data_IF_315753917198
#
_entry.id   IF_315753917198
#
_cell.length_a   1.000
_cell.length_b   1.000
_cell.length_c   1.000
_cell.angle_alpha   90.00
_cell.angle_beta   90.00
_cell.angle_gamma   90.00
#
_symmetry.space_group_name_H-M   'P 1'
#
loop_
_entity.id
_entity.type
_entity.pdbx_description
1 polymer ?
#
# COMPACT_ATOMS: atom_id res chain seq x y z
N UNK A 1 -0.03 29.39 -11.57
CA UNK A 1 -1.17 29.36 -10.74
C UNK A 1 -1.70 27.45 -10.85
N UNK A 2 -1.54 26.70 -12.18
CA UNK A 2 -2.09 25.71 -12.30
C UNK A 2 -1.19 24.84 -11.33
N UNK A 3 -0.12 24.71 -11.19
CA UNK A 3 1.33 23.74 -10.58
C UNK A 3 0.86 23.69 -8.97
N UNK A 4 0.85 24.72 -8.46
CA UNK A 4 0.42 24.97 -6.86
C UNK A 4 -1.08 24.29 -6.99
N UNK A 5 -1.76 24.41 -8.02
CA UNK A 5 -3.27 23.55 -7.58
C UNK A 5 -3.10 22.22 -7.61
N UNK A 6 -2.46 21.72 -8.54
CA UNK A 6 -1.88 20.10 -8.70
C UNK A 6 -1.34 20.05 -7.68
N UNK A 7 -0.33 20.44 -6.74
CA UNK A 7 0.48 20.14 -6.07
C UNK A 7 -0.65 20.19 -4.69
N UNK A 8 -1.40 21.48 -4.25
CA UNK A 8 -2.46 21.12 -3.41
C UNK A 8 -3.01 20.17 -3.18
N UNK A 9 -3.46 19.94 -4.55
CA UNK A 9 -4.76 18.49 -5.03
C UNK A 9 -3.61 17.07 -4.78
N UNK A 10 -2.39 16.88 -5.10
CA UNK A 10 -1.56 16.19 -4.28
C UNK A 10 -1.62 15.60 -2.97
N UNK A 11 -1.22 16.95 -2.30
CA UNK A 11 -1.33 16.92 -0.86
C UNK A 11 -2.57 16.33 -0.44
N UNK A 12 -3.71 16.47 -0.97
CA UNK A 12 -4.75 16.24 -0.25
C UNK A 12 -5.07 14.96 -0.58
N UNK A 13 -4.76 14.03 -1.94
CA UNK A 13 -4.78 12.96 -2.10
C UNK A 13 -4.09 11.93 -1.32
N UNK A 14 -2.66 12.69 -1.08
CA UNK A 14 -1.89 11.93 -0.31
C UNK A 14 -2.78 11.64 1.28
N UNK A 15 -2.98 12.90 1.94
CA UNK A 15 -3.75 13.02 3.08
C UNK A 15 -5.14 12.29 3.13
N UNK A 16 -6.15 11.94 2.42
CA UNK A 16 -6.85 10.89 2.30
C UNK A 16 -5.96 9.28 1.90
N UNK A 17 -5.53 9.42 1.11
CA UNK A 17 -4.81 7.60 1.13
C UNK A 17 -4.56 7.32 2.48
N UNK A 18 -3.61 8.31 3.29
CA UNK A 18 -3.04 7.70 4.49
C UNK A 18 -4.37 7.71 5.80
N UNK A 19 -4.94 8.53 5.76
CA UNK A 19 -6.49 8.44 6.58
C UNK A 19 -7.18 7.33 6.36
N UNK A 20 -7.59 6.64 4.73
CA UNK A 20 -8.25 5.98 4.33
C UNK A 20 -7.60 4.45 4.96
N UNK A 21 -6.07 4.77 4.37
CA UNK A 21 -5.05 3.65 4.53
C UNK A 21 -5.12 2.91 5.78
N UNK A 22 -4.84 3.71 6.65
CA UNK A 22 -4.88 3.48 8.23
C UNK A 22 -6.59 3.38 8.64
N UNK A 23 -7.02 3.68 8.33
CA UNK A 23 -8.78 3.33 9.01
C UNK A 23 -9.10 1.54 8.86
N UNK A 24 -8.98 1.62 7.01
CA UNK A 24 -9.04 0.70 7.07
C UNK A 24 -8.23 -0.63 7.21
N UNK A 25 -6.67 0.04 6.92
CA UNK A 25 -6.03 -1.36 7.64
C UNK A 25 -6.13 -1.42 9.05
N UNK A 26 -6.61 -0.88 10.00
CA UNK A 26 -6.79 -0.59 11.46
C UNK A 26 -7.79 -1.83 11.14
N UNK A 27 -9.40 -1.24 10.61
CA UNK A 27 -10.27 -2.62 10.60
C UNK A 27 -9.82 -4.04 9.90
N UNK A 28 -9.06 -4.29 8.80
CA UNK A 28 -8.43 -5.24 8.46
C UNK A 28 -7.85 -6.08 9.28
N UNK A 29 -6.81 -5.38 10.07
CA UNK A 29 -6.37 -6.51 11.12
C UNK A 29 -6.41 -6.76 12.32
N UNK A 30 -7.84 -5.65 12.94
CA UNK A 30 -8.92 -6.51 13.40
C UNK A 30 -9.62 -6.99 13.71
N UNK A 31 -10.35 -7.72 12.18
CA UNK A 31 -11.28 -8.36 11.61
C UNK A 31 -10.20 -9.80 11.50
N UNK A 32 -9.36 -9.58 11.05
CA UNK A 32 -8.40 -10.81 10.78
C UNK A 32 -7.71 -11.50 11.80
N UNK A 33 -7.63 -10.88 13.18
CA UNK A 33 -7.51 -11.44 14.70
C UNK A 33 -8.23 -11.94 15.14
N UNK A 34 -9.51 -11.27 15.43
CA UNK A 34 -10.59 -10.77 16.08
C UNK A 34 -11.56 -11.53 15.71
N UNK A 35 -12.01 -11.67 14.37
CA UNK A 35 -13.33 -11.79 14.14
C UNK A 35 -13.18 -13.13 12.75
N UNK A 36 -12.38 -12.97 11.79
CA UNK A 36 -11.92 -13.99 10.89
C UNK A 36 -11.80 -15.54 11.97
N UNK A 37 -12.63 -16.47 11.76
CA UNK A 37 -12.89 -17.81 12.33
C UNK A 37 -12.24 -18.86 11.38
N UNK A 38 -12.02 -18.78 10.27
CA UNK A 38 -11.10 -19.12 8.96
C UNK A 38 -9.79 -19.19 9.79
N UNK A 39 -9.28 -20.95 9.78
CA UNK A 39 -7.88 -20.72 9.52
C UNK A 39 -7.86 -20.32 7.68
N UNK A 40 -6.60 -19.23 7.78
CA UNK A 40 -5.72 -19.08 6.59
C UNK A 40 -4.42 -19.32 6.65
N UNK A 41 -4.18 -20.19 7.58
CA UNK A 41 -2.80 -20.11 7.92
C UNK A 41 -1.78 -19.34 7.53
N UNK A 42 -0.83 -20.01 6.69
CA UNK A 42 0.39 -18.54 6.42
C UNK A 42 0.00 -17.54 5.49
N UNK A 43 -1.35 -17.72 4.66
CA UNK A 43 -1.53 -16.42 4.36
C UNK A 43 -2.48 -15.49 5.11
N UNK A 44 -2.39 -15.48 6.55
CA UNK A 44 -3.27 -15.03 7.36
C UNK A 44 -2.38 -13.73 7.52
N UNK A 45 -0.84 -14.39 8.62
CA UNK A 45 0.78 -13.74 8.62
C UNK A 45 0.97 -12.86 7.14
N UNK A 46 1.09 -13.48 6.03
CA UNK A 46 0.83 -12.30 4.64
C UNK A 46 -0.01 -11.52 4.29
N UNK A 47 -1.07 -11.44 4.71
CA UNK A 47 -1.90 -10.22 4.97
C UNK A 47 -1.40 -9.46 5.81
N UNK A 48 -1.45 -9.33 7.44
CA UNK A 48 -1.34 -8.74 8.08
C UNK A 48 -0.15 -7.80 7.81
N UNK A 49 0.95 -8.62 7.32
CA UNK A 49 2.34 -7.74 6.82
C UNK A 49 2.46 -7.27 5.82
N UNK A 50 1.29 -7.35 4.86
CA UNK A 50 1.13 -6.51 3.89
C UNK A 50 0.04 -5.03 3.98
N UNK A 51 -0.83 -5.72 4.65
CA UNK A 51 -1.54 -4.30 5.33
C UNK A 51 -0.60 -3.34 6.29
N UNK A 52 0.68 -3.79 6.87
CA UNK A 52 1.34 -3.19 7.43
C UNK A 52 2.44 -2.25 6.40
N UNK A 53 2.84 -3.10 5.32
CA UNK A 53 3.65 -2.53 4.44
C UNK A 53 3.36 -1.19 3.58
N UNK A 54 1.58 -1.24 3.25
CA UNK A 54 0.74 -0.23 2.95
C UNK A 54 0.40 0.73 4.14
N UNK A 55 0.40 0.83 5.31
CA UNK A 55 0.22 1.60 6.00
C UNK A 55 1.84 2.24 5.93
N UNK A 56 3.03 1.48 6.01
CA UNK A 56 4.24 2.10 5.67
C UNK A 56 4.35 3.21 4.42
N UNK A 57 3.66 2.84 3.92
CA UNK A 57 3.49 3.53 2.31
C UNK A 57 2.97 4.37 2.12
N UNK A 58 1.87 4.69 2.20
CA UNK A 58 0.89 5.79 2.81
C UNK A 58 1.68 6.79 3.29
N UNK A 59 1.78 6.23 4.56
CA UNK A 59 2.80 7.00 5.57
C UNK A 59 3.80 8.10 5.38
N UNK A 60 4.93 7.29 4.32
CA UNK A 60 6.25 7.36 3.71
C UNK A 60 5.41 8.69 2.44
N UNK A 61 4.58 8.61 1.75
CA UNK A 61 4.31 9.65 1.25
C UNK A 61 3.53 10.77 1.23
N UNK A 62 2.53 10.70 2.66
CA UNK A 62 1.75 11.65 3.39
C UNK A 62 2.90 12.45 4.17
N UNK A 63 3.90 12.08 4.70
CA UNK A 63 5.03 12.74 5.37
C UNK A 63 6.48 13.45 4.64
N UNK A 64 6.33 12.77 3.78
CA UNK A 64 7.58 13.24 2.68
C UNK A 64 7.16 14.26 1.56
N UNK A 65 5.84 13.76 1.34
CA UNK A 65 5.06 14.41 0.18
C UNK A 65 5.94 14.66 -1.16
N UNK A 66 6.51 13.19 -1.40
CA UNK A 66 7.14 13.54 -2.94
C UNK A 66 6.71 14.08 -4.10
N UNK A 67 7.41 14.90 -4.95
CA UNK A 67 6.79 15.33 -6.39
C UNK A 67 7.93 14.66 -7.34
N UNK A 68 7.05 15.38 -8.88
CA UNK A 68 7.86 14.87 -9.90
C UNK A 68 7.68 16.27 -11.07
N UNK A 69 8.37 16.48 -11.35
CA UNK A 69 8.63 17.71 -12.42
C UNK A 69 8.93 17.06 -13.53
N UNK A 70 8.69 16.73 -14.83
CA UNK A 70 8.95 16.36 -16.21
C UNK A 70 9.68 17.86 -16.63
N UNK A 71 9.95 17.71 -17.64
CA UNK A 71 10.57 18.57 -18.56
C UNK A 71 11.62 18.08 -19.58
N UNK A 72 10.96 18.53 -20.44
CA UNK A 72 12.07 17.63 -22.03
C UNK A 72 11.82 16.03 -21.65
N UNK A 73 13.81 16.03 -21.58
CA UNK A 73 14.61 14.77 -21.65
C UNK A 73 14.73 14.30 -20.49
N UNK A 74 13.84 15.00 -19.00
CA UNK A 74 13.99 14.79 -17.44
C UNK A 74 13.60 14.95 -16.57
N UNK A 75 13.35 14.24 -15.65
CA UNK A 75 12.37 14.71 -14.51
C UNK A 75 12.81 15.49 -13.22
N UNK A 76 12.67 16.32 -12.13
CA UNK A 76 13.45 16.43 -10.97
C UNK A 76 12.56 15.97 -10.10
N UNK A 77 12.81 14.64 -9.14
CA UNK A 77 12.26 14.05 -8.14
C UNK A 77 12.60 15.01 -6.92
N UNK A 78 11.59 15.81 -6.27
CA UNK A 78 12.01 16.18 -5.00
C UNK A 78 10.99 16.78 -3.68
N UNK A 79 11.08 17.02 -2.58
CA UNK A 79 10.12 17.77 -1.57
C UNK A 79 10.38 19.35 -1.36
N UNK A 80 9.21 19.72 -0.94
CA UNK A 80 9.11 20.85 -0.34
C UNK A 80 10.14 20.88 0.66
N UNK A 81 10.90 21.94 0.91
CA UNK A 81 11.89 21.84 2.16
C UNK A 81 10.60 22.21 3.28
N UNK A 82 10.77 21.92 3.97
CA UNK A 82 10.34 22.22 5.54
C UNK A 82 10.74 23.56 6.20
N UNK A 83 10.07 24.20 6.95
CA UNK A 83 10.46 25.41 7.43
C UNK A 83 10.87 25.08 8.71
N UNK A 84 10.90 24.38 9.29
CA UNK A 84 11.70 24.01 10.50
C UNK A 84 12.46 22.96 11.24
N UNK A 85 11.44 21.70 11.03
CA UNK A 85 11.28 20.78 12.09
C UNK A 85 12.55 19.44 11.79
N UNK A 86 13.09 19.32 9.81
CA UNK A 86 13.69 18.34 9.52
C UNK A 86 14.66 19.20 8.24
N UNK A 87 16.21 19.01 8.48
CA UNK A 87 17.09 19.12 7.37
C UNK A 87 16.39 18.29 6.69
N UNK A 88 17.59 19.39 5.44
CA UNK A 88 16.92 19.26 3.65
C UNK A 88 18.22 17.90 3.62
N UNK A 89 18.70 17.27 4.42
CA UNK A 89 19.58 16.09 3.84
C UNK A 89 18.28 14.82 4.70
N UNK A 90 18.00 15.29 5.51
CA UNK A 90 16.98 13.96 6.04
C UNK A 90 15.99 13.89 5.05
N UNK A 91 15.26 14.93 4.55
CA UNK A 91 14.10 14.92 3.60
C UNK A 91 14.61 14.12 2.54
N UNK A 92 16.40 14.60 1.62
CA UNK A 92 16.16 13.72 0.98
C UNK A 92 16.66 12.19 1.20
N UNK A 93 17.08 11.76 2.33
CA UNK A 93 17.17 10.88 3.15
C UNK A 93 15.46 9.95 2.53
N UNK A 94 14.59 10.63 3.17
CA UNK A 94 13.47 10.60 2.86
C UNK A 94 12.74 9.56 1.62
N UNK A 95 12.79 10.84 1.21
CA UNK A 95 12.85 10.32 -0.83
C UNK A 95 12.73 9.28 -0.78
N UNK A 96 14.34 8.52 -0.77
CA UNK A 96 14.83 7.33 -0.82
C UNK A 96 13.96 6.59 -0.43
N UNK A 97 13.49 6.91 0.99
CA UNK A 97 12.97 6.15 1.45
C UNK A 97 11.52 5.21 1.17
N UNK A 98 11.41 6.43 0.73
CA UNK A 98 9.53 6.35 -0.35
C UNK A 98 9.97 5.34 -1.20
N UNK A 99 11.03 5.73 -2.33
CA UNK A 99 11.20 4.81 -3.03
C UNK A 99 11.58 3.08 -2.89
N UNK A 100 12.20 3.24 -1.56
CA UNK A 100 12.47 2.15 -1.28
C UNK A 100 11.07 1.37 -0.87
N UNK A 101 10.15 2.34 0.17
CA UNK A 101 8.70 1.11 0.65
C UNK A 101 7.89 0.72 -1.12
N UNK A 102 7.97 1.86 -1.54
CA UNK A 102 7.65 1.60 -3.46
C UNK A 102 8.33 -0.10 -3.35
N UNK A 103 9.29 -0.21 -4.22
CA UNK A 103 10.00 -1.23 -4.42
C UNK A 103 9.97 -2.70 -3.79
N UNK A 104 9.73 -1.97 -2.46
CA UNK A 104 9.53 -3.43 -1.57
C UNK A 104 7.97 -4.04 -1.74
N UNK A 105 6.80 -2.71 -2.02
CA UNK A 105 5.71 -3.14 -1.95
C UNK A 105 5.44 -3.89 -3.38
N UNK A 106 5.73 -3.60 -4.24
CA UNK A 106 5.76 -4.11 -5.76
C UNK A 106 6.46 -5.53 -5.26
N UNK A 107 7.40 -6.01 -5.28
CA UNK A 107 7.65 -7.05 -4.90
C UNK A 107 7.11 -8.24 -4.13
N UNK A 108 6.86 -7.49 -2.68
CA UNK A 108 5.80 -8.30 -1.70
C UNK A 108 4.60 -7.96 -2.66
N UNK A 109 4.05 -7.79 -3.75
CA UNK A 109 2.90 -7.90 -4.17
C UNK A 109 2.63 -8.83 -4.90
N UNK A 110 4.62 -9.53 -5.72
CA UNK A 110 4.89 -10.62 -6.56
C UNK A 110 4.60 -12.02 -5.77
N UNK A 111 5.45 -11.82 -4.36
CA UNK A 111 5.77 -13.10 -3.71
C UNK A 111 3.67 -13.68 -3.02
N UNK A 112 3.01 -12.14 -2.87
CA UNK A 112 1.62 -12.46 -2.80
C UNK A 112 0.66 -13.74 -3.77
N UNK A 113 0.95 -12.88 -5.37
CA UNK A 113 1.12 -14.00 -6.14
C UNK A 113 1.66 -15.03 -6.22
N UNK A 114 2.77 -15.48 -6.16
CA UNK A 114 3.89 -16.40 -5.89
C UNK A 114 3.22 -17.20 -4.85
N UNK A 115 2.40 -16.90 -3.69
CA UNK A 115 1.58 -17.84 -2.71
C UNK A 115 0.89 -18.47 -3.28
N UNK A 116 -0.34 -17.20 -3.79
CA UNK A 116 -1.46 -18.11 -4.17
C UNK A 116 -1.36 -18.68 -5.32
N UNK A 117 -0.23 -18.70 -6.57
CA UNK A 117 -0.06 -19.69 -6.92
C UNK A 117 0.31 -21.08 -6.55
N UNK A 118 1.33 -21.28 -5.59
CA UNK A 118 1.66 -22.24 -5.20
C UNK A 118 0.29 -23.12 -3.97
N UNK A 119 -0.22 -22.05 -3.44
CA UNK A 119 -1.01 -22.81 -2.62
C UNK A 119 -2.70 -23.25 -3.86
N UNK A 120 -3.02 -23.27 -4.96
CA UNK A 120 -3.43 -23.54 -5.71
C UNK A 120 -2.77 -24.75 -6.45
N UNK A 121 -1.83 -25.03 -6.80
CA UNK A 121 -1.25 -26.17 -7.81
C UNK A 121 0.09 -26.88 -7.16
N UNK A 122 0.13 -26.34 -6.06
CA UNK A 122 1.71 -27.15 -5.32
C UNK A 122 1.52 -26.71 -3.84
N UNK A 123 0.41 -26.96 -3.24
CA UNK A 123 0.34 -27.13 -1.78
C UNK A 123 1.44 -27.26 -0.74
N UNK A 124 2.22 -28.44 -1.31
CA UNK A 124 3.73 -28.31 -0.65
C UNK A 124 4.63 -27.72 -0.31
N UNK A 125 4.63 -26.48 -1.41
CA UNK A 125 6.08 -25.51 -1.14
C UNK A 125 5.21 -24.26 -0.37
N UNK A 126 4.09 -24.55 -0.08
CA UNK A 126 3.70 -23.28 1.29
C UNK A 126 4.52 -23.72 3.07
N UNK A 127 5.08 -24.46 2.41
CA UNK A 127 6.25 -24.44 3.47
C UNK A 127 7.44 -23.54 3.76
N UNK A 128 7.40 -22.60 2.86
CA UNK A 128 8.26 -21.81 2.11
C UNK A 128 7.65 -20.31 3.04
N UNK A 129 6.78 -19.98 3.94
CA UNK A 129 5.84 -18.74 4.19
C UNK A 129 5.32 -19.55 5.62
N UNK A 130 6.29 -20.44 5.84
CA UNK A 130 5.91 -20.89 7.39
C UNK A 130 6.66 -20.43 8.02
N UNK A 131 6.77 -19.96 9.73
CA UNK A 131 8.17 -20.02 10.67
C UNK A 131 8.75 -18.91 10.11
N UNK A 132 10.17 -19.22 10.24
CA UNK A 132 10.78 -18.23 10.04
C UNK A 132 11.38 -18.02 8.64
N UNK A 133 11.12 -18.88 7.48
CA UNK A 133 10.66 -19.12 6.28
C UNK A 133 10.15 -17.47 5.99
N UNK A 134 9.26 -17.37 6.50
CA UNK A 134 8.17 -16.09 5.88
C UNK A 134 9.00 -14.68 6.10
N UNK A 135 10.38 -15.04 6.67
CA UNK A 135 11.17 -13.58 6.89
C UNK A 135 12.01 -13.49 6.08
N UNK A 136 12.30 -15.04 5.38
CA UNK A 136 13.05 -14.62 3.90
C UNK A 136 12.22 -13.94 2.79
N UNK A 137 11.05 -14.19 2.81
CA UNK A 137 10.40 -13.61 1.79
C UNK A 137 9.88 -11.94 1.88
N UNK A 138 10.66 -11.44 3.62
CA UNK A 138 10.76 -10.21 3.73
C UNK A 138 11.93 -9.61 3.48
N UNK A 139 12.85 -10.86 3.91
CA UNK A 139 14.24 -9.91 3.21
C UNK A 139 14.60 -9.57 1.73
N UNK A 140 13.82 -9.96 1.29
CA UNK A 140 13.75 -10.29 -0.37
C UNK A 140 13.20 -9.40 -0.66
N UNK A 141 12.27 -8.79 -0.29
CA UNK A 141 11.34 -7.79 -0.56
C UNK A 141 11.55 -6.49 -0.08
N UNK A 142 12.41 -6.10 1.16
CA UNK A 142 13.13 -5.25 1.60
C UNK A 142 14.56 -5.15 1.05
N UNK A 143 15.08 -6.14 0.15
CA UNK A 143 16.56 -6.18 -0.07
C UNK A 143 16.14 -5.40 -1.95
N UNK A 144 15.00 -6.08 -2.48
CA UNK A 144 14.66 -5.24 -4.04
C UNK A 144 14.31 -4.10 -2.98
N UNK A 145 13.36 -3.43 -2.37
CA UNK A 145 13.29 -2.20 -2.21
C UNK A 145 14.63 -1.01 -1.96
N UNK A 146 15.70 -1.70 -1.27
CA UNK A 146 16.56 -1.23 -1.05
C UNK A 146 17.70 -1.17 -1.92
N UNK A 147 17.79 -2.20 -2.91
CA UNK A 147 18.48 -1.86 -4.70
C UNK A 147 17.76 -0.77 -4.88
N UNK A 148 16.15 -0.67 -5.30
CA UNK A 148 15.80 0.59 -5.63
C UNK A 148 16.05 1.98 -4.89
N UNK A 149 16.16 1.80 -3.76
CA UNK A 149 16.44 3.19 -3.30
C UNK A 149 18.19 3.51 -3.49
N UNK A 150 18.79 2.61 -3.20
CA UNK A 150 20.26 2.70 -3.26
C UNK A 150 20.34 3.34 -4.98
N UNK A 151 19.74 3.01 -5.89
CA UNK A 151 19.39 3.15 -7.06
C UNK A 151 19.51 4.56 -7.58
N UNK A 152 18.60 5.07 -6.62
CA UNK A 152 17.61 6.35 -7.31
C UNK A 152 19.09 7.31 -6.47
N UNK A 153 19.65 7.02 -5.27
CA UNK A 153 19.77 7.80 -4.40
C UNK A 153 21.61 8.10 -5.35
N UNK A 154 22.48 7.03 -5.61
CA UNK A 154 23.44 7.42 -6.82
C UNK A 154 23.40 7.35 -8.15
N UNK A 155 22.16 7.00 -9.07
CA UNK A 155 22.47 7.14 -10.30
C UNK A 155 21.80 8.59 -10.82
N UNK A 156 20.84 9.09 -9.32
CA UNK A 156 19.64 10.59 -9.74
C UNK A 156 20.10 11.60 -8.50
N UNK A 157 21.71 11.22 -8.39
CA UNK A 157 22.13 12.62 -7.56
C UNK A 157 22.56 13.48 -8.25
N UNK A 158 22.21 15.00 -7.81
CA UNK A 158 22.32 16.05 -8.97
C UNK A 158 23.93 16.19 -8.81
N UNK A 159 23.95 16.98 -10.03
CA UNK A 159 25.33 17.47 -10.49
C UNK A 159 24.94 18.70 -11.20
N UNK A 160 26.08 20.31 -11.37
CA UNK A 160 26.10 20.86 -12.04
C UNK A 160 25.10 20.75 -13.30
N UNK A 161 25.38 20.09 -14.14
CA UNK A 161 24.66 20.26 -15.49
C UNK A 161 22.83 19.80 -15.19
N UNK A 162 22.65 19.08 -14.47
CA UNK A 162 21.17 18.79 -14.19
C UNK A 162 20.43 19.96 -13.17
N UNK A 163 21.51 20.40 -12.28
CA UNK A 163 21.18 21.67 -11.23
C UNK A 163 20.50 22.99 -12.40
N UNK A 164 21.64 23.17 -13.11
CA UNK A 164 21.31 24.51 -14.35
C UNK A 164 20.50 23.63 -15.39
N UNK A 165 20.24 22.58 -15.59
CA UNK A 165 18.90 22.51 -16.81
C UNK A 165 17.38 22.11 -16.24
N UNK A 166 17.74 22.07 -14.94
CA UNK A 166 16.14 22.43 -14.18
C UNK A 166 16.00 23.54 -13.22
N UNK A 167 17.31 25.04 -12.94
CA UNK A 167 16.95 25.41 -12.44
C UNK A 167 16.00 26.78 -12.82
N UNK A 168 15.28 27.12 -13.73
CA UNK A 168 14.44 28.05 -14.20
C UNK A 168 12.80 27.34 -14.25
N UNK A 169 12.79 26.17 -14.67
CA UNK A 169 11.86 25.61 -14.71
C UNK A 169 11.23 24.77 -13.10
N UNK A 170 12.16 24.89 -12.21
CA UNK A 170 11.65 24.88 -10.80
C UNK A 170 11.41 26.24 -10.52
N UNK A 171 12.45 27.07 -10.41
CA UNK A 171 11.99 28.66 -9.85
C UNK A 171 10.75 29.14 -10.40
N UNK A 172 10.29 29.06 -11.69
CA UNK A 172 9.45 29.29 -12.52
C UNK A 172 8.19 29.04 -12.42
N UNK A 173 7.79 27.83 -11.69
CA UNK A 173 6.79 27.11 -11.44
C UNK A 173 6.40 26.65 -9.98
N UNK A 174 7.27 26.68 -9.45
CA UNK A 174 7.12 26.48 -7.82
C UNK A 174 7.75 27.48 -7.04
N UNK A 175 8.94 28.65 -7.10
CA UNK A 175 9.53 29.87 -6.37
C UNK A 175 10.64 29.22 -6.21
N UNK A 176 11.10 28.05 -5.79
CA UNK A 176 12.44 27.29 -5.00
C UNK A 176 13.95 27.08 -5.87
N UNK A 177 14.65 27.71 -5.24
CA UNK A 177 15.99 27.32 -6.08
C UNK A 177 16.27 25.90 -5.93
N UNK A 178 16.45 25.41 -6.68
CA UNK A 178 16.84 23.95 -6.73
C UNK A 178 17.86 23.43 -6.07
N UNK A 179 18.88 23.76 -6.12
CA UNK A 179 20.23 23.92 -5.57
C UNK A 179 19.77 23.94 -3.78
N UNK A 180 18.55 24.68 -2.97
CA UNK A 180 17.99 24.77 -1.58
C UNK A 180 17.49 23.87 -1.71
N UNK A 181 17.03 22.57 -2.36
CA UNK A 181 15.51 21.92 -2.06
C UNK A 181 15.91 20.43 -1.80
N UNK A 182 15.78 19.82 -1.27
CA UNK A 182 15.98 18.04 -1.40
C UNK A 182 15.52 17.83 -2.46
N UNK A 183 16.36 17.39 -3.25
CA UNK A 183 15.96 16.73 -4.74
C UNK A 183 16.85 15.49 -5.19
N UNK A 184 17.01 14.75 -6.54
CA UNK A 184 17.55 13.68 -7.05
C UNK A 184 16.70 14.63 -8.58
N UNK A 185 17.85 14.17 -9.44
CA UNK A 185 17.54 14.69 -11.12
C UNK A 185 17.65 13.24 -11.72
N UNK A 186 17.20 13.60 -13.12
CA UNK A 186 17.21 12.52 -13.88
C UNK A 186 17.20 12.95 -15.47
N UNK A 187 17.90 12.88 -16.46
CA UNK A 187 17.83 13.50 -17.79
C UNK A 187 18.78 12.64 -18.15
N UNK A 188 18.45 12.07 -19.50
CA UNK A 188 18.50 10.91 -20.61
C UNK A 188 19.68 11.78 -21.48
N UNK A 189 19.77 12.86 -21.78
CA UNK A 189 20.33 13.07 -23.32
C UNK A 189 21.05 14.35 -22.74
N UNK A 190 21.64 14.81 -22.88
CA UNK A 190 22.28 16.49 -23.30
C UNK A 190 21.90 16.81 -23.93
N UNK A 191 22.44 18.48 -23.60
CA UNK A 191 22.14 19.37 -24.80
C UNK A 191 22.23 18.85 -26.22
N UNK A 192 23.71 18.28 -25.70
CA UNK A 192 24.30 17.86 -27.69
C UNK A 192 23.62 16.58 -27.94
N UNK A 193 23.01 15.75 -27.58
CA UNK A 193 22.03 14.78 -27.59
C UNK A 193 22.96 13.46 -26.98
N UNK A 194 23.71 13.59 -26.15
CA UNK A 194 24.84 12.40 -26.17
C UNK A 194 23.81 11.57 -24.65
N UNK A 195 24.67 10.43 -24.44
CA UNK A 195 23.20 9.97 -23.55
C UNK A 195 23.95 10.04 -22.19
N UNK A 196 23.74 9.78 -20.97
CA UNK A 196 23.85 10.07 -19.55
C UNK A 196 23.94 8.63 -18.91
N UNK A 197 24.95 7.99 -19.27
CA UNK A 197 24.70 6.74 -19.07
C UNK A 197 24.82 6.53 -17.47
N UNK A 198 25.29 6.96 -16.69
CA UNK A 198 24.41 7.19 -14.92
C UNK A 198 23.24 7.43 -14.92
N UNK A 199 22.03 8.40 -15.40
CA UNK A 199 20.61 8.28 -15.49
C UNK A 199 20.33 6.60 -16.35
N UNK A 200 20.89 6.30 -17.22
CA UNK A 200 19.75 5.68 -18.37
C UNK A 200 20.45 4.32 -17.31
N UNK A 201 21.20 4.03 -16.61
CA UNK A 201 22.10 3.12 -15.41
C UNK A 201 20.87 3.04 -14.46
N UNK A 202 20.13 3.94 -14.49
CA UNK A 202 19.23 4.29 -13.13
C UNK A 202 18.08 3.54 -13.81
N UNK A 203 17.64 4.05 -14.78
CA UNK A 203 16.47 3.34 -15.86
C UNK A 203 16.44 1.94 -16.22
N UNK A 204 17.29 1.42 -16.66
CA UNK A 204 18.27 0.36 -16.47
C UNK A 204 17.52 -0.65 -15.07
N UNK A 205 18.13 -0.28 -14.32
CA UNK A 205 17.71 -1.24 -12.78
C UNK A 205 16.45 -1.27 -12.65
N UNK A 206 15.63 0.04 -12.71
CA UNK A 206 14.32 0.37 -12.17
C UNK A 206 13.54 -0.57 -13.09
N UNK A 207 13.44 -0.67 -14.60
CA UNK A 207 13.31 -1.16 -15.90
C UNK A 207 13.20 -3.09 -15.35
N UNK A 208 14.59 -3.69 -15.11
CA UNK A 208 14.62 -4.76 -14.70
C UNK A 208 14.43 -5.39 -13.31
N UNK A 209 14.05 -4.43 -12.03
CA UNK A 209 12.93 -4.55 -10.96
C UNK A 209 11.44 -4.84 -11.26
N UNK A 210 11.18 -3.66 -11.69
CA UNK A 210 9.62 -3.46 -12.32
C UNK A 210 9.34 -4.68 -13.50
N UNK A 211 9.80 -4.78 -14.25
CA UNK A 211 10.13 -5.99 -15.04
C UNK A 211 9.89 -7.27 -14.61
N UNK A 212 10.44 -7.61 -13.64
CA UNK A 212 11.16 -9.16 -13.27
C UNK A 212 9.51 -9.20 -11.96
N UNK A 213 9.20 -8.43 -10.85
CA UNK A 213 8.22 -8.15 -10.00
C UNK A 213 6.85 -8.26 -11.19
N UNK A 214 6.78 -7.67 -12.20
CA UNK A 214 4.97 -7.54 -12.86
C UNK A 214 5.53 -9.11 -13.77
N UNK A 215 6.11 -9.55 -14.26
CA UNK A 215 6.66 -10.60 -14.87
C UNK A 215 6.04 -12.06 -14.09
N UNK A 216 6.53 -11.76 -12.92
CA UNK A 216 6.08 -12.98 -11.97
C UNK A 216 4.29 -12.66 -11.65
N UNK A 217 3.82 -11.93 -11.54
CA UNK A 217 2.49 -11.39 -11.43
C UNK A 217 1.59 -11.86 -12.50
N UNK A 218 2.34 -11.34 -13.79
CA UNK A 218 1.63 -12.02 -14.88
C UNK A 218 1.61 -13.23 -15.18
N UNK A 219 2.68 -13.71 -14.72
CA UNK A 219 2.45 -15.29 -15.37
C UNK A 219 1.78 -16.11 -14.08
N UNK A 220 2.36 -15.85 -12.90
CA UNK A 220 0.58 -16.40 -11.74
C UNK A 220 -0.42 -16.32 -11.91
N UNK A 221 -0.69 -14.59 -12.63
CA UNK A 221 -1.84 -14.38 -12.47
C UNK A 221 -2.83 -15.26 -13.67
N UNK A 222 -1.83 -15.09 -15.19
CA UNK A 222 -2.33 -16.04 -15.99
C UNK A 222 -2.49 -17.53 -15.76
N UNK A 223 -1.68 -18.25 -15.08
CA UNK A 223 -1.73 -19.54 -14.84
C UNK A 223 -3.17 -20.02 -13.78
N UNK A 224 -3.32 -18.87 -12.50
CA UNK A 224 -4.11 -19.27 -11.72
C UNK A 224 -5.54 -18.49 -12.45
N UNK A 225 -5.47 -17.48 -13.55
CA UNK A 225 -6.65 -17.64 -14.28
C UNK A 225 -7.71 -18.85 -15.19
N UNK A 226 -6.26 -19.49 -15.82
CA UNK A 226 -6.67 -20.48 -16.72
C UNK A 226 -7.05 -22.19 -15.63
N UNK A 227 -6.05 -21.93 -14.88
CA UNK A 227 -6.33 -23.53 -14.28
C UNK A 227 -7.25 -23.48 -13.18
N UNK A 228 -7.63 -22.41 -12.49
CA UNK A 228 -8.86 -21.76 -11.52
C UNK A 228 -10.33 -22.56 -12.35
N UNK A 229 -9.98 -22.37 -13.29
CA UNK A 229 -11.66 -22.47 -14.25
C UNK A 229 -11.78 -24.03 -14.35
N UNK A 230 -10.49 -24.90 -14.75
CA UNK A 230 -10.62 -26.04 -14.73
C UNK A 230 -10.86 -26.91 -13.13
N UNK A 231 -10.44 -25.94 -12.07
CA UNK A 231 -10.47 -26.70 -10.91
C UNK A 231 -11.80 -26.87 -10.61
N UNK A 232 -12.51 -25.20 -10.62
CA UNK A 232 -13.39 -24.88 -10.01
C UNK A 232 -14.73 -25.69 -10.96
N UNK A 233 -14.74 -26.51 -11.90
CA UNK A 233 -15.48 -27.46 -12.64
C UNK A 233 -15.51 -28.82 -11.88
N UNK A 234 -14.51 -29.33 -11.14
CA UNK A 234 -14.53 -30.54 -10.38
C UNK A 234 -14.83 -30.07 -8.92
N UNK A 235 -15.34 -29.05 -8.10
CA UNK A 235 -15.52 -29.01 -6.91
C UNK A 235 -16.58 -28.91 -6.30
N UNK A 236 -17.32 -29.66 -5.39
CA UNK A 236 -18.21 -29.48 -4.35
C UNK A 236 -18.85 -27.93 -4.89
N UNK A 237 -19.92 -28.03 -4.63
CA UNK A 237 -20.69 -26.43 -4.50
C UNK A 237 -20.43 -25.35 -3.60
N UNK A 238 -20.09 -25.44 -2.13
CA UNK A 238 -19.75 -24.73 -1.71
C UNK A 238 -18.04 -24.29 -1.64
N UNK A 239 -17.09 -25.90 -2.45
CA UNK A 239 -16.06 -25.25 -2.48
C UNK A 239 -15.87 -24.30 -3.85
N UNK A 240 -16.97 -24.34 -4.52
CA UNK A 240 -16.75 -23.82 -6.00
C UNK A 240 -16.67 -21.80 -5.72
N UNK A 241 -17.99 -21.99 -4.92
CA UNK A 241 -19.16 -20.80 -4.49
C UNK A 241 -17.36 -19.77 -3.93
N UNK A 242 -16.45 -20.16 -3.13
CA UNK A 242 -15.69 -20.25 -2.58
C UNK A 242 -14.45 -19.81 -3.12
N UNK A 243 -14.22 -20.80 -3.97
CA UNK A 243 -12.85 -20.35 -4.97
C UNK A 243 -13.42 -19.24 -6.07
N UNK A 244 -14.35 -19.58 -6.38
CA UNK A 244 -15.12 -18.71 -7.61
C UNK A 244 -14.98 -16.77 -6.94
N UNK A 245 -15.23 -16.94 -5.33
CA UNK A 245 -15.22 -15.71 -4.25
C UNK A 245 -13.09 -14.78 -4.80
N UNK A 246 -12.45 -16.08 -4.69
CA UNK A 246 -10.65 -15.82 -4.54
C UNK A 246 -10.92 -15.41 -6.23
N UNK A 247 -11.36 -16.10 -7.14
CA UNK A 247 -10.97 -15.60 -8.44
C UNK A 247 -10.84 -14.21 -8.71
N UNK A 248 -12.27 -13.99 -8.39
CA UNK A 248 -12.77 -12.44 -8.33
C UNK A 248 -12.17 -11.68 -8.06
N UNK A 249 -11.25 -11.47 -6.61
CA UNK A 249 -10.46 -10.92 -5.78
C UNK A 249 -8.94 -10.83 -6.26
N UNK A 250 -8.53 -11.82 -7.17
CA UNK A 250 -7.49 -12.25 -7.89
C UNK A 250 -7.17 -11.58 -9.02
N UNK A 251 -8.61 -11.19 -10.12
CA UNK A 251 -8.56 -10.82 -11.03
C UNK A 251 -8.53 -9.05 -11.05
N UNK A 252 -9.15 -8.56 -9.78
CA UNK A 252 -9.02 -7.53 -8.79
C UNK A 252 -7.92 -6.92 -8.73
N UNK A 253 -6.91 -7.65 -7.84
CA UNK A 253 -5.72 -7.94 -7.25
C UNK A 253 -4.53 -7.41 -8.51
N UNK A 254 -4.83 -7.81 -9.49
CA UNK A 254 -4.04 -7.86 -10.93
C UNK A 254 -4.16 -6.64 -10.91
N UNK A 255 -5.62 -6.63 -11.76
CA UNK A 255 -5.80 -4.96 -12.51
C UNK A 255 -5.22 -3.52 -11.64
N UNK A 256 -5.84 -3.61 -10.13
CA UNK A 256 -5.49 -2.51 -9.81
C UNK A 256 -4.01 -1.83 -9.53
N UNK A 257 -3.07 -2.75 -8.75
CA UNK A 257 -1.83 -2.63 -8.85
C UNK A 257 -0.99 -2.38 -10.54
N UNK A 258 -1.50 -2.85 -11.17
CA UNK A 258 -1.75 -2.38 -12.48
C UNK A 258 -1.89 -1.44 -12.70
N UNK A 259 -2.66 -0.87 -12.64
CA UNK A 259 -3.11 0.92 -12.91
C UNK A 259 -2.94 1.95 -12.06
N UNK A 260 -2.46 1.50 -10.92
CA UNK A 260 -2.36 2.39 -9.90
C UNK A 260 -0.45 2.30 -9.42
N UNK A 261 -0.36 1.39 -9.91
CA UNK A 261 1.38 1.37 -9.27
C UNK A 261 2.79 0.94 -10.47
N UNK A 262 1.96 0.12 -11.59
CA UNK A 262 2.90 -0.28 -12.70
C UNK A 262 2.91 0.63 -13.63
N UNK A 263 1.30 1.07 -13.81
CA UNK A 263 1.41 2.05 -14.95
C UNK A 263 1.89 3.27 -15.12
N UNK A 264 1.55 3.93 -13.97
CA UNK A 264 1.98 5.28 -13.78
C UNK A 264 3.36 5.45 -13.49
N UNK A 265 4.22 4.70 -12.47
CA UNK A 265 5.65 4.29 -12.65
C UNK A 265 6.41 4.05 -14.27
N UNK A 266 5.41 3.25 -15.01
CA UNK A 266 5.87 3.14 -16.74
C UNK A 266 6.05 4.32 -17.16
N UNK A 267 4.99 5.01 -17.13
CA UNK A 267 4.88 6.75 -17.44
C UNK A 267 6.37 7.43 -17.17
N UNK A 268 6.16 7.36 -15.64
CA UNK A 268 7.72 7.95 -15.36
C UNK A 268 8.74 7.73 -15.46
N UNK A 269 9.09 6.47 -15.76
CA UNK A 269 10.15 6.22 -16.45
C UNK A 269 10.83 5.97 -17.54
N UNK A 270 10.16 6.15 -18.62
CA UNK A 270 9.81 5.80 -19.70
C UNK A 270 9.48 7.24 -20.66
N UNK A 271 8.96 8.56 -19.54
CA UNK A 271 8.48 9.46 -20.20
C UNK A 271 9.46 10.13 -21.12
N UNK A 272 10.59 10.59 -20.10
CA UNK A 272 12.20 11.70 -20.47
C UNK A 272 12.68 10.32 -21.96
N UNK A 273 12.70 9.52 -21.87
CA UNK A 273 13.34 8.51 -23.08
C UNK A 273 12.25 9.51 -24.68
N UNK A 274 11.51 9.55 -24.75
CA UNK A 274 10.98 9.78 -26.08
C UNK A 274 11.14 11.76 -26.58
N UNK A 275 11.94 12.34 -25.39
CA UNK A 275 12.40 13.29 -25.27
C UNK A 275 11.48 14.54 -26.02
N UNK A 276 10.11 14.41 -25.38
CA UNK A 276 9.25 15.35 -25.50
C UNK A 276 9.62 17.24 -25.18
N UNK A 277 9.22 18.19 -26.20
CA UNK A 277 9.62 19.12 -25.50
C UNK A 277 8.36 20.32 -24.66
N UNK A 278 8.08 19.22 -23.71
CA UNK A 278 7.16 19.88 -22.59
C UNK A 278 8.07 19.97 -21.33
N UNK A 279 6.67 20.83 -20.34
CA UNK A 279 6.88 21.00 -19.04
C UNK A 279 5.95 20.15 -18.19
N UNK A 280 5.54 19.62 -17.48
CA UNK A 280 4.32 19.01 -16.56
C UNK A 280 4.43 18.24 -15.25
N UNK A 281 3.85 18.76 -14.12
CA UNK A 281 4.09 18.16 -12.87
C UNK A 281 3.41 16.75 -12.67
N UNK A 282 4.26 15.91 -13.57
CA UNK A 282 4.23 14.42 -13.43
C UNK A 282 4.12 13.70 -12.08
N UNK A 283 3.93 14.53 -10.97
CA UNK A 283 3.97 14.20 -8.99
C UNK A 283 2.55 13.90 -9.09
N UNK A 284 1.80 14.29 -9.96
CA UNK A 284 0.09 13.58 -10.04
C UNK A 284 -0.18 12.25 -10.68
N UNK A 285 0.83 11.81 -10.43
CA UNK A 285 0.61 10.13 -10.54
C UNK A 285 0.99 9.50 -9.43
N UNK A 286 1.61 10.08 -8.60
CA UNK A 286 2.01 9.74 -7.02
C UNK A 286 0.74 9.50 -6.24
N UNK A 287 -0.47 10.20 -6.52
CA UNK A 287 -1.78 10.29 -6.62
C UNK A 287 -2.38 9.16 -6.44
N UNK A 288 -1.92 8.37 -7.58
CA UNK A 288 -2.32 6.88 -7.82
C UNK A 288 -1.80 5.83 -6.44
N UNK A 289 -0.56 5.96 -6.05
CA UNK A 289 0.07 5.13 -5.17
C UNK A 289 -0.18 5.55 -3.55
N UNK A 290 -0.59 6.67 -3.21
CA UNK A 290 -1.24 7.14 -2.08
C UNK A 290 -2.85 6.51 -1.79
N UNK A 291 -3.12 5.92 -2.78
CA UNK A 291 -4.84 5.39 -2.94
C UNK A 291 -4.75 3.95 -2.76
N UNK A 292 -3.92 3.37 -3.49
CA UNK A 292 -3.59 2.09 -3.74
C UNK A 292 -4.01 1.21 -2.08
N UNK A 293 -3.36 1.32 -1.24
CA UNK A 293 -3.28 0.20 0.03
C UNK A 293 -4.25 0.23 0.43
N UNK A 294 -4.79 1.95 0.68
CA UNK A 294 -6.52 1.26 1.27
C UNK A 294 -7.74 1.25 0.18
N UNK A 295 -7.26 1.25 -1.37
CA UNK A 295 -8.23 0.38 -2.32
C UNK A 295 -7.79 -1.26 -2.28
N UNK A 296 -6.58 -1.75 -2.42
CA UNK A 296 -6.80 -3.21 -1.88
C UNK A 296 -7.26 -3.77 -0.62
N UNK A 297 -7.10 -2.93 0.56
CA UNK A 297 -7.60 -3.44 1.94
C UNK A 297 -9.35 -3.30 1.48
N UNK A 298 -9.74 -1.87 0.62
CA UNK A 298 -10.98 -1.92 0.34
C UNK A 298 -11.61 -3.79 -0.52
N UNK A 299 -10.86 -3.96 -1.45
CA UNK A 299 -10.96 -4.97 -2.31
C UNK A 299 -11.55 -6.18 -1.64
N UNK A 300 -10.89 -6.59 -0.54
CA UNK A 300 -10.69 -7.96 0.47
C UNK A 300 -11.93 -8.15 1.38
N UNK A 301 -11.78 -6.67 1.72
CA UNK A 301 -12.82 -6.33 2.33
C UNK A 301 -14.69 -6.56 2.24
N UNK A 302 -14.80 -6.02 0.79
CA UNK A 302 -15.78 -6.35 -0.02
C UNK A 302 -16.04 -7.85 -0.58
N UNK A 303 -15.35 -7.98 -1.39
CA UNK A 303 -15.24 -9.34 -1.88
C UNK A 303 -15.44 -10.25 -0.83
N UNK A 304 -14.19 -10.31 -0.11
CA UNK A 304 -14.14 -11.86 0.86
C UNK A 304 -15.46 -12.04 1.79
N UNK A 305 -15.79 -13.42 1.59
CA UNK A 305 -17.18 -13.61 2.46
C UNK A 305 -17.02 -13.77 3.84
N UNK A 306 -15.57 -14.40 4.70
CA UNK A 306 -15.46 -14.03 5.45
C UNK A 306 -15.14 -13.24 6.62
N UNK A 307 -14.81 -11.93 5.23
CA UNK A 307 -14.33 -10.22 6.17
C UNK A 307 -15.76 -10.05 6.46
N UNK A 308 -17.04 -10.31 5.42
CA UNK A 308 -18.21 -9.54 5.12
C UNK A 308 -18.74 -10.10 6.41
N UNK A 309 -19.16 -11.15 7.16
CA UNK A 309 -19.38 -12.09 8.02
C UNK A 309 -18.67 -11.48 9.60
N UNK A 310 -16.98 -11.48 9.35
CA UNK A 310 -16.60 -10.60 10.34
C UNK A 310 -17.54 -9.10 10.58
N UNK A 311 -17.73 -7.94 9.48
CA UNK A 311 -17.73 -6.97 9.79
C UNK A 311 -19.59 -7.27 10.40
N UNK A 312 -20.10 -7.82 10.05
CA UNK A 312 -21.43 -8.00 10.21
C UNK A 312 -21.20 -8.36 12.20
N UNK A 313 -20.21 -9.45 12.64
CA UNK A 313 -20.12 -9.73 14.18
C UNK A 313 -19.79 -8.63 14.83
N UNK A 314 -18.74 -7.69 14.05
CA UNK A 314 -17.96 -6.87 14.68
C UNK A 314 -19.24 -5.50 15.23
N UNK A 315 -19.43 -5.12 14.24
CA UNK A 315 -21.05 -4.51 14.22
C UNK A 315 -22.06 -4.70 15.38
N UNK A 316 -22.13 -6.23 15.47
CA UNK A 316 -23.42 -6.64 16.40
C UNK A 316 -22.42 -6.55 18.11
N UNK A 317 -21.37 -7.06 17.82
CA UNK A 317 -20.28 -6.50 19.20
C UNK A 317 -20.37 -5.05 19.54
N UNK A 318 -20.47 -4.62 18.86
CA UNK A 318 -20.25 -2.90 19.07
C UNK A 318 -21.98 -2.22 19.58
N UNK A 319 -23.07 -3.07 18.80
CA UNK A 319 -24.33 -2.68 18.75
C UNK A 319 -24.47 -2.88 20.36
N UNK A 320 -24.16 -4.68 21.00
CA UNK A 320 -24.77 -5.17 22.15
C UNK A 320 -23.71 -4.43 23.26
N UNK A 321 -22.55 -3.77 22.83
CA UNK A 321 -22.31 -2.68 24.40
C UNK A 321 -22.18 -1.31 24.49
N UNK A 322 -23.08 -0.99 23.09
CA UNK A 322 -23.21 0.84 23.26
C UNK A 322 -24.76 0.18 24.20
N UNK A 323 -25.36 -0.77 23.91
CA UNK A 323 -27.26 -1.15 24.42
C UNK A 323 -27.06 -1.45 25.97
N UNK A 324 -25.76 -2.19 26.28
CA UNK A 324 -25.57 -2.29 27.50
C UNK A 324 -25.06 -1.30 28.60
N UNK A 325 -24.49 -0.55 27.84
CA UNK A 325 -24.08 0.73 28.44
C UNK A 325 -25.57 1.54 28.62
N UNK A 326 -26.18 1.51 27.82
CA UNK A 326 -27.64 2.71 28.05
C UNK A 326 -28.76 1.99 28.69
N UNK A 327 -28.35 0.94 29.37
CA UNK A 327 -28.93 0.45 30.79
C UNK A 327 -28.50 0.71 31.52
N UNK A 328 -27.50 1.13 32.07
CA UNK A 328 -26.80 1.63 33.41
C UNK A 328 -26.57 2.96 34.00
N UNK A 329 -27.90 4.00 33.16
CA UNK A 329 -27.81 5.13 34.00
C UNK A 329 -28.93 5.08 35.02
N UNK A 330 -28.90 5.37 36.56
CA UNK A 330 -29.87 5.68 37.11
C UNK A 330 -31.21 4.71 37.64
N UNK A 331 -30.22 3.65 38.52
CA UNK A 331 -31.43 3.07 39.84
C UNK A 331 -30.22 2.61 41.29
N UNK A 332 -29.80 3.28 41.19
CA UNK A 332 -28.83 3.46 42.55
C UNK A 332 -29.62 3.65 43.76
N UNK A 333 -30.77 3.48 43.61
CA UNK A 333 -31.89 3.38 45.07
C UNK A 333 -31.54 2.18 46.00
N UNK A 334 -30.51 2.32 46.89
CA UNK A 334 -30.39 1.82 47.73
C UNK A 334 -31.61 1.07 48.29
N UNK A 335 -32.04 -0.03 48.84
CA UNK A 335 -33.29 -0.69 49.27
C UNK A 335 -32.90 -0.63 50.88
N UNK A 336 -34.26 0.26 50.85
CA UNK A 336 -34.48 1.00 52.64
C UNK A 336 -34.88 -0.53 53.41
N UNK A 337 -33.93 -1.16 54.17
CA UNK A 337 -34.07 -1.86 54.97
C UNK A 337 -35.62 -1.99 55.52
N UNK A 338 -36.88 -2.32 55.99
CA UNK A 338 -37.62 -2.27 56.18
C UNK A 338 -37.94 -4.13 57.10
N UNK A 339 -37.86 -4.07 58.15
CA UNK A 339 -37.78 -5.58 59.09
C UNK A 339 -39.50 -5.82 59.15
N UNK A 340 -39.98 -6.72 59.22
CA UNK A 340 -41.15 -7.28 59.50
C UNK A 340 -41.37 -8.74 58.93
N UNK A 341 -41.90 -9.51 59.29
CA UNK A 341 -42.43 -10.64 60.57
C UNK A 341 -42.43 -11.71 59.97
N UNK A 342 -42.41 -12.63 60.58
CA UNK A 342 -42.67 -14.60 60.70
C UNK A 342 -44.15 -14.76 61.02
N UNK A 343 -45.02 -15.42 60.04
CA UNK A 343 -45.97 -15.56 60.52
C UNK A 343 -45.60 -17.64 60.50
N UNK A 344 -46.79 -18.00 61.70
CA UNK A 344 -46.70 -19.18 61.71
C UNK A 344 -46.76 -20.86 61.47
N UNK A 345 -45.90 -21.48 61.99
CA UNK A 345 -46.56 -23.34 61.46
C UNK A 345 -47.51 -23.61 62.75
N UNK A 346 -48.70 -23.63 62.12
CA UNK A 346 -49.91 -24.62 61.85
C UNK A 346 -50.04 -26.28 61.46
N UNK A 347 -50.05 -26.76 61.62
CA UNK A 347 -51.03 -27.63 63.06
C UNK A 347 -50.66 -29.33 62.27
N UNK A 348 -50.78 -30.40 63.64
CA UNK A 348 -50.41 -31.61 63.25
C UNK A 348 -52.19 -31.88 63.43
N UNK A 349 -52.16 -33.09 62.51
CA UNK A 349 -53.21 -34.25 63.12
C UNK A 349 -53.24 -35.17 61.81
N UNK A 350 -53.16 -36.11 61.25
CA UNK A 350 -53.87 -37.45 62.27
C UNK A 350 -52.45 -38.72 62.55
#
# INVERSE_FOLDING_TARGET
>A
MEYIRMDELTKLISKVGFLSTTILGMLFVCLTVCFVKRDFGSYRNLLIVFSFLGFLFSASEYMIHPMIHSYNSGFVFFTEPHLSLVSNEIMKIGLVFFCGIYGSTICFISVQFLYRYWALFDAPKLIWFEGWMMSAWLIYSFGIGATWSIGIHYFLENDNFTLNYFENGVYDHYGWKLSAIPSFTFVIYTERGAIRWRNLACTIEMTMIIGLQYSIICFCGRKMSVGMKEKISMLSETSKRLHTQFFKALILQIVVPTILLFFPMIIIIYLPVFNLKFSFPTGILFSAFAIYPSIDIAIILYIVSDYRIAIKLLLKSIKSVLLSSSYFPHELSLPTCTPQTPLPRGTARI
#
